data_IF_938940719798
#
_entry.id   IF_938940719798
#
_cell.length_a   1.000
_cell.length_b   1.000
_cell.length_c   1.000
_cell.angle_alpha   90.00
_cell.angle_beta   90.00
_cell.angle_gamma   90.00
#
_symmetry.space_group_name_H-M   'P 1'
#
loop_
_entity.id
_entity.type
_entity.pdbx_description
1 polymer ?
#
# COMPACT_ATOMS: atom_id res chain seq x y z
N UNK A 1 -19.80 0.87 -2.31
CA UNK A 1 -18.08 0.45 -3.01
C UNK A 1 -18.37 0.58 -4.15
N UNK A 2 -17.05 0.68 -4.88
CA UNK A 2 -16.81 1.09 -6.51
C UNK A 2 -17.34 0.24 -7.46
N UNK A 3 -18.40 0.26 -8.08
CA UNK A 3 -19.16 -0.76 -9.09
C UNK A 3 -18.56 -0.72 -10.38
N UNK A 4 -18.05 0.56 -10.58
CA UNK A 4 -17.11 0.32 -11.89
C UNK A 4 -15.94 0.38 -12.43
N UNK A 5 -15.90 -0.61 -12.97
CA UNK A 5 -14.71 -1.68 -13.24
C UNK A 5 -12.95 -0.59 -13.53
N UNK A 6 -13.96 0.09 -14.81
CA UNK A 6 -12.57 1.26 -15.69
C UNK A 6 -12.05 2.09 -13.98
N UNK A 7 -12.81 2.73 -13.42
CA UNK A 7 -12.58 3.59 -11.85
C UNK A 7 -11.97 2.79 -10.81
N UNK A 8 -12.21 1.49 -10.93
CA UNK A 8 -11.65 0.71 -9.74
C UNK A 8 -10.26 0.76 -10.22
N UNK A 9 -9.65 0.13 -11.96
CA UNK A 9 -8.83 -0.07 -12.00
C UNK A 9 -7.84 1.43 -12.03
N UNK A 10 -8.25 2.52 -12.20
CA UNK A 10 -7.10 3.80 -12.05
C UNK A 10 -7.00 4.11 -10.41
N UNK A 11 -8.20 4.01 -9.75
CA UNK A 11 -7.94 3.94 -8.90
C UNK A 11 -6.77 2.81 -8.02
N UNK A 12 -6.91 1.52 -8.12
CA UNK A 12 -5.67 1.18 -7.76
C UNK A 12 -4.19 1.26 -8.07
N UNK A 13 -4.52 1.54 -9.56
CA UNK A 13 -3.42 2.00 -10.50
C UNK A 13 -2.79 3.45 -9.23
N UNK A 14 -3.57 4.19 -8.83
CA UNK A 14 -3.03 5.26 -7.96
C UNK A 14 -2.25 4.97 -6.39
N UNK A 15 -3.12 4.04 -5.70
CA UNK A 15 -3.20 3.77 -4.45
C UNK A 15 -1.71 2.91 -4.49
N UNK A 16 -1.08 2.11 -6.03
CA UNK A 16 0.04 1.62 -5.64
C UNK A 16 1.22 2.06 -5.93
N UNK A 17 0.93 3.40 -6.47
CA UNK A 17 1.69 4.38 -7.07
C UNK A 17 2.04 4.93 -5.20
N UNK A 18 1.21 5.58 -4.98
CA UNK A 18 0.81 6.20 -3.65
C UNK A 18 1.94 5.31 -2.42
N UNK A 19 1.65 4.02 -2.30
CA UNK A 19 2.40 2.83 -1.43
C UNK A 19 4.16 3.35 -2.35
N UNK A 20 4.42 2.64 -3.90
CA UNK A 20 5.59 3.50 -4.21
C UNK A 20 6.26 4.67 -3.64
N UNK A 21 5.77 5.08 -3.78
CA UNK A 21 6.02 6.75 -3.26
C UNK A 21 6.87 6.86 -2.01
N UNK A 22 5.74 6.22 -1.22
CA UNK A 22 5.42 5.87 0.47
C UNK A 22 7.25 4.53 1.03
N UNK A 23 7.19 4.21 0.13
CA UNK A 23 8.41 3.36 -0.02
C UNK A 23 9.86 3.86 -0.49
N UNK A 24 9.56 4.59 -1.52
CA UNK A 24 10.75 5.64 -1.68
C UNK A 24 11.10 6.49 -0.49
N UNK A 25 10.17 7.22 -0.08
CA UNK A 25 10.63 8.42 1.03
C UNK A 25 11.29 7.55 2.45
N UNK A 26 10.81 6.02 2.17
CA UNK A 26 11.19 5.38 3.26
C UNK A 26 12.78 5.33 3.40
N UNK A 27 12.83 4.43 2.05
CA UNK A 27 14.45 4.28 1.83
C UNK A 27 15.51 5.61 1.70
N UNK A 28 14.74 6.72 1.45
CA UNK A 28 15.72 7.93 1.45
C UNK A 28 16.08 8.51 3.14
N UNK A 29 15.01 8.03 3.95
CA UNK A 29 15.05 8.61 5.69
C UNK A 29 16.30 7.50 5.58
N UNK A 30 16.50 6.14 5.19
CA UNK A 30 17.00 5.29 5.86
C UNK A 30 18.36 5.77 5.53
N UNK A 31 18.61 6.19 3.98
CA UNK A 31 19.64 6.81 3.57
C UNK A 31 20.51 7.63 4.01
N UNK A 32 19.96 8.72 4.85
CA UNK A 32 20.04 10.20 4.82
C UNK A 32 19.54 10.68 6.59
N UNK A 33 19.11 9.72 7.14
CA UNK A 33 18.85 10.40 8.31
C UNK A 33 19.15 9.43 9.71
N UNK A 34 20.02 9.95 10.60
CA UNK A 34 19.70 8.98 11.85
C UNK A 34 19.33 7.56 12.06
N UNK A 35 19.48 6.56 12.80
CA UNK A 35 18.82 5.64 12.61
C UNK A 35 17.56 6.19 13.80
N UNK A 36 17.43 6.77 14.66
CA UNK A 36 16.31 6.93 15.30
C UNK A 36 15.71 7.94 14.98
N UNK A 37 15.84 8.57 14.11
CA UNK A 37 15.13 9.14 13.27
C UNK A 37 13.84 8.84 12.02
N UNK A 38 14.62 7.60 11.12
CA UNK A 38 14.62 6.82 10.42
C UNK A 38 13.57 5.89 11.18
N UNK A 39 14.00 5.46 12.43
CA UNK A 39 12.96 4.14 13.17
C UNK A 39 11.57 5.26 13.20
N UNK A 40 11.69 6.22 13.88
CA UNK A 40 10.63 7.10 13.86
C UNK A 40 9.64 7.28 12.94
N UNK A 41 10.17 7.87 12.03
CA UNK A 41 9.98 8.19 10.72
C UNK A 41 9.09 6.49 9.50
N UNK A 42 9.81 5.19 9.79
CA UNK A 42 9.20 4.28 9.50
C UNK A 42 8.24 3.71 9.60
N UNK A 43 8.03 4.16 11.33
CA UNK A 43 7.09 3.70 11.80
C UNK A 43 5.46 4.10 12.00
N UNK A 44 5.93 5.03 11.42
CA UNK A 44 4.94 6.48 10.82
C UNK A 44 3.88 6.05 9.48
N UNK A 45 5.13 5.20 8.54
CA UNK A 45 5.13 5.72 6.95
C UNK A 45 4.40 4.02 7.20
N UNK A 46 4.44 3.18 8.31
CA UNK A 46 4.07 1.30 7.94
C UNK A 46 2.44 1.32 8.30
N UNK A 47 2.18 2.31 9.27
CA UNK A 47 0.67 2.72 9.16
C UNK A 47 0.16 3.59 8.75
N UNK A 48 0.37 4.38 7.94
CA UNK A 48 0.21 4.96 6.28
C UNK A 48 0.11 3.57 5.43
N UNK A 49 1.09 3.10 5.20
CA UNK A 49 0.88 1.65 4.15
C UNK A 49 -0.11 0.84 4.55
N UNK A 50 -0.34 0.69 5.71
CA UNK A 50 -1.23 -0.17 6.66
C UNK A 50 -2.69 0.01 5.99
N UNK A 51 -2.93 1.38 6.60
CA UNK A 51 -4.19 1.38 5.68
C UNK A 51 -4.59 1.99 4.43
N UNK A 52 -3.21 2.28 3.91
CA UNK A 52 -3.97 2.33 2.29
C UNK A 52 -4.30 1.21 1.90
N UNK A 53 -3.83 0.21 2.06
CA UNK A 53 -4.09 -1.25 1.83
C UNK A 53 -5.24 -1.72 2.46
N UNK A 54 -5.76 -1.25 3.57
CA UNK A 54 -6.79 -1.92 4.86
C UNK A 54 -7.97 -1.15 4.01
N UNK A 55 -7.99 0.06 3.98
CA UNK A 55 -9.04 1.17 3.74
C UNK A 55 -9.69 1.16 2.14
N UNK A 56 -7.74 1.25 1.21
CA UNK A 56 -8.31 1.68 -0.35
C UNK A 56 -8.24 0.54 -1.38
N UNK A 57 -7.06 0.02 -1.21
CA UNK A 57 -6.76 -1.43 -2.01
C UNK A 57 -7.69 -2.75 -1.91
N UNK A 58 -7.68 -3.53 -0.53
CA UNK A 58 -8.28 -4.72 -0.36
C UNK A 58 -9.89 -4.36 -0.51
N UNK A 59 -10.54 -3.54 0.11
CA UNK A 59 -12.15 -3.35 -0.44
C UNK A 59 -12.40 -3.12 -1.80
N UNK A 60 -11.84 -2.47 -2.90
CA UNK A 60 -11.78 -2.28 -4.34
C UNK A 60 -11.42 -4.05 -4.69
N UNK A 61 -10.07 -4.94 -4.40
CA UNK A 61 -10.04 -5.83 -4.71
C UNK A 61 -10.81 -6.81 -4.49
N UNK A 62 -11.48 -6.54 -3.14
CA UNK A 62 -12.39 -7.96 -2.97
C UNK A 62 -13.83 -7.37 -3.80
N UNK A 63 -14.02 -6.27 -4.70
CA UNK A 63 -15.11 -6.36 -5.18
C UNK A 63 -14.67 -6.51 -7.16
N UNK A 64 -13.24 -6.08 -7.13
CA UNK A 64 -12.90 -6.42 -8.62
C UNK A 64 -11.97 -7.33 -8.43
N UNK A 65 -11.94 -8.76 -7.87
CA UNK A 65 -11.12 -9.60 -7.90
C UNK A 65 -9.72 -9.76 -8.56
N UNK A 66 -10.70 -9.91 -10.20
CA UNK A 66 -9.28 -9.55 -11.52
C UNK A 66 -8.19 -8.45 -11.28
N UNK A 67 -8.08 -7.56 -9.59
CA UNK A 67 -7.62 -6.44 -10.34
C UNK A 67 -6.32 -6.66 -8.88
N UNK A 68 -6.56 -7.81 -8.46
CA UNK A 68 -5.40 -8.10 -7.47
C UNK A 68 -4.17 -8.24 -8.62
N UNK A 69 -2.82 -7.89 -8.13
CA UNK A 69 -1.84 -8.06 -8.96
C UNK A 69 -1.03 -9.81 -9.18
N UNK A 70 -0.56 -9.84 -10.36
CA UNK A 70 -0.04 -11.21 -10.20
C UNK A 70 0.89 -12.14 -9.30
N UNK A 71 1.07 -12.88 -8.59
CA UNK A 71 1.57 -13.34 -6.94
C UNK A 71 1.10 -12.80 -5.66
N UNK A 72 0.50 -11.76 -5.46
CA UNK A 72 -0.54 -11.18 -4.55
C UNK A 72 -1.46 -11.73 -3.74
N UNK A 73 -2.21 -12.12 -3.00
CA UNK A 73 -3.11 -12.35 -2.26
C UNK A 73 -3.80 -11.43 -1.47
N UNK A 74 -5.05 -11.16 -1.33
CA UNK A 74 -5.58 -10.18 -0.37
C UNK A 74 -6.26 -10.42 1.23
N UNK A 75 -5.26 -11.92 1.11
CA UNK A 75 -4.92 -12.45 3.40
C UNK A 75 -3.85 -12.38 3.43
N UNK A 76 -3.13 -11.09 3.61
CA UNK A 76 -2.02 -10.30 3.45
C UNK A 76 -1.12 -11.00 4.91
N UNK A 77 -0.56 -12.25 4.56
CA UNK A 77 0.54 -12.88 5.76
C UNK A 77 0.01 -12.37 7.03
N UNK A 78 -1.05 -13.16 7.49
CA UNK A 78 -1.87 -13.96 8.75
C UNK A 78 -1.22 -15.37 8.18
N UNK A 79 0.08 -15.97 8.43
CA UNK A 79 0.82 -17.41 7.87
C UNK A 79 2.27 -17.65 8.75
N UNK A 80 2.17 -17.43 9.78
CA UNK A 80 3.06 -18.52 11.04
C UNK A 80 4.61 -17.52 11.17
#
# INVERSE_FOLDING_TARGET
MIENKNVATELIALLYQADGAVNEAIRIAQEKCPPDEFVAFRRGMADVIYTLFEKGVVPICRRHPELIPEGETLDGGQGK
#
